data_IF_110619859717
#
_entry.id   IF_110619859717
#
_cell.length_a   1.000
_cell.length_b   1.000
_cell.length_c   1.000
_cell.angle_alpha   90.00
_cell.angle_beta   90.00
_cell.angle_gamma   90.00
#
_symmetry.space_group_name_H-M   'P 1'
#
loop_
_entity.id
_entity.type
_entity.pdbx_description
1 polymer ?
#
# COMPACT_ATOMS: atom_id res chain seq x y z
N UNK A 1 25.64 -20.01 -21.55
CA UNK A 1 24.69 -20.81 -21.19
C UNK A 1 24.28 -20.50 -19.40
N UNK A 2 24.13 -19.33 -18.96
CA UNK A 2 23.67 -18.24 -17.47
C UNK A 2 22.73 -18.20 -17.26
N UNK A 3 22.19 -18.50 -16.49
CA UNK A 3 20.77 -18.76 -15.67
C UNK A 3 20.85 -17.90 -15.15
N UNK A 4 20.39 -16.17 -15.33
CA UNK A 4 20.01 -15.39 -13.88
C UNK A 4 18.65 -16.04 -13.41
N UNK A 5 18.71 -16.01 -12.22
CA UNK A 5 17.20 -16.44 -11.17
C UNK A 5 16.51 -14.94 -11.06
N UNK A 6 15.55 -14.95 -11.71
CA UNK A 6 15.02 -14.04 -10.97
C UNK A 6 14.07 -14.38 -9.65
N UNK A 7 14.56 -13.50 -8.90
CA UNK A 7 14.47 -13.43 -7.43
C UNK A 7 12.75 -12.82 -7.77
N UNK A 8 11.49 -13.86 -7.65
CA UNK A 8 10.30 -13.35 -7.83
C UNK A 8 9.96 -12.86 -5.73
N UNK A 9 9.69 -11.79 -5.36
CA UNK A 9 9.77 -11.13 -3.98
C UNK A 9 8.27 -12.19 -3.92
N UNK A 10 8.39 -13.11 -3.57
CA UNK A 10 6.84 -13.76 -3.39
C UNK A 10 6.51 -13.28 -2.00
N UNK A 11 5.41 -12.36 -1.76
CA UNK A 11 4.71 -11.59 -0.47
C UNK A 11 4.05 -12.52 0.01
N UNK A 12 4.00 -13.47 1.13
CA UNK A 12 2.70 -14.36 1.71
C UNK A 12 1.94 -13.36 2.27
N UNK A 13 0.26 -13.31 1.78
CA UNK A 13 -0.25 -12.98 3.03
C UNK A 13 -0.23 -13.75 4.02
N UNK A 14 -0.23 -13.21 5.24
CA UNK A 14 -0.40 -13.68 6.16
C UNK A 14 -1.65 -13.54 6.91
N UNK A 15 -2.11 -15.10 6.49
CA UNK A 15 -3.36 -15.10 7.39
C UNK A 15 -3.32 -14.97 8.60
N UNK A 16 -4.63 -14.36 9.35
CA UNK A 16 -4.61 -14.35 10.85
C UNK A 16 -4.89 -15.47 11.34
N UNK A 17 -3.74 -16.37 11.78
CA UNK A 17 -3.90 -17.38 12.91
C UNK A 17 -4.31 -17.00 13.81
N UNK A 18 -5.61 -16.62 14.42
CA UNK A 18 -5.88 -16.47 16.13
C UNK A 18 -4.86 -17.75 16.94
N UNK A 19 -4.28 -17.47 17.29
CA UNK A 19 -3.28 -18.13 18.51
C UNK A 19 -3.89 -17.43 20.07
N UNK A 20 -4.87 -17.99 20.30
CA UNK A 20 -5.43 -17.68 21.86
C UNK A 20 -4.02 -18.09 22.52
N UNK A 21 -3.99 -17.01 23.02
CA UNK A 21 -2.54 -16.85 24.31
C UNK A 21 -3.15 -17.28 25.43
N UNK A 22 -2.96 -18.55 26.19
CA UNK A 22 -3.83 -18.72 27.40
C UNK A 22 -2.48 -17.83 28.19
N UNK A 23 -3.97 -17.18 28.92
CA UNK A 23 -3.40 -16.26 30.44
C UNK A 23 -3.01 -17.20 31.53
N UNK A 24 -1.90 -17.06 32.02
CA UNK A 24 -1.34 -17.01 33.60
C UNK A 24 -2.31 -16.78 34.62
N UNK A 25 -2.64 -17.44 35.96
CA UNK A 25 -3.89 -17.80 36.86
C UNK A 25 -3.03 -16.27 37.79
N UNK A 26 -4.70 -15.74 38.23
CA UNK A 26 -4.62 -15.26 39.02
C UNK A 26 -4.10 -15.27 40.49
N UNK A 27 -3.12 -14.53 40.55
CA UNK A 27 -2.58 -15.29 42.66
C UNK A 27 -3.19 -13.78 43.32
N UNK A 28 -4.45 -13.77 43.62
CA UNK A 28 -4.66 -12.87 44.70
C UNK A 28 -4.51 -13.22 46.39
N UNK A 29 -4.21 -12.53 46.84
CA UNK A 29 -3.72 -12.72 48.41
C UNK A 29 -2.72 -10.99 48.39
N UNK A 30 -3.17 -10.41 49.50
CA UNK A 30 -3.84 -9.97 50.81
C UNK A 30 -4.04 -9.26 51.39
N UNK A 31 -5.41 -8.77 52.24
CA UNK A 31 -5.49 -7.87 52.83
C UNK A 31 -4.69 -7.29 53.53
N UNK A 32 -4.23 -5.87 53.82
CA UNK A 32 -3.80 -5.46 54.99
C UNK A 32 -4.58 -4.24 54.85
N UNK A 33 -5.44 -4.11 56.25
CA UNK A 33 -6.53 -3.43 57.13
C UNK A 33 -5.64 -2.42 58.40
N UNK A 34 -4.95 -1.51 57.66
CA UNK A 34 -4.65 -0.48 58.61
C UNK A 34 -6.04 0.25 58.98
N UNK A 35 -6.30 0.35 60.11
CA UNK A 35 -7.16 1.02 61.30
C UNK A 35 -6.35 2.41 61.87
N UNK A 36 -7.07 3.49 60.87
CA UNK A 36 -6.33 4.79 61.96
C UNK A 36 -6.83 4.43 63.14
N UNK A 37 -6.91 5.46 64.31
CA UNK A 37 -7.59 5.76 65.15
C UNK A 37 -8.34 7.08 65.03
N UNK A 38 -9.78 6.80 65.05
CA UNK A 38 -10.70 7.72 65.72
C UNK A 38 -10.37 8.86 66.78
N UNK A 39 -9.93 10.29 66.17
CA UNK A 39 -9.80 11.16 67.38
C UNK A 39 -10.84 12.43 67.16
N UNK A 40 -11.67 12.56 67.38
CA UNK A 40 -12.42 13.76 68.28
C UNK A 40 -12.93 15.02 67.89
N UNK A 41 -14.06 15.18 67.39
CA UNK A 41 -15.16 15.98 67.20
C UNK A 41 -14.53 17.48 67.94
N UNK A 42 -14.28 18.27 67.25
CA UNK A 42 -13.82 19.79 67.34
C UNK A 42 -15.13 21.11 66.74
N UNK A 43 -16.30 21.29 67.43
CA UNK A 43 -17.34 21.97 66.76
C UNK A 43 -16.31 23.23 66.21
N UNK A 44 -16.23 22.60 64.62
CA UNK A 44 -15.92 24.35 64.26
C UNK A 44 -17.43 25.37 63.56
N UNK A 45 -16.81 26.78 64.15
CA UNK A 45 -18.24 27.28 64.24
C UNK A 45 -17.88 27.96 62.75
N UNK A 46 -19.23 27.79 61.95
CA UNK A 46 -19.46 28.60 60.47
C UNK A 46 -19.77 29.36 60.11
N UNK A 47 -18.53 30.67 60.27
CA UNK A 47 -18.48 31.79 59.58
C UNK A 47 -17.32 32.08 58.73
N UNK A 48 -17.52 32.67 57.38
CA UNK A 48 -16.99 33.79 56.62
C UNK A 48 -15.80 32.56 55.54
N UNK A 49 -16.77 31.89 54.64
CA UNK A 49 -16.12 31.03 53.68
C UNK A 49 -16.65 31.75 52.32
N UNK A 50 -16.60 32.87 51.95
CA UNK A 50 -16.83 33.75 50.63
C UNK A 50 -16.54 32.74 49.70
N UNK A 51 -17.16 31.80 48.64
CA UNK A 51 -16.42 30.59 47.56
C UNK A 51 -16.66 32.30 46.52
N UNK A 52 -15.31 31.95 46.15
CA UNK A 52 -14.67 33.16 44.68
C UNK A 52 -14.78 31.51 44.11
N UNK A 53 -15.63 31.45 42.72
CA UNK A 53 -15.83 30.73 42.15
C UNK A 53 -13.77 30.38 41.36
N UNK A 54 -13.28 29.75 41.51
CA UNK A 54 -11.40 29.96 40.79
C UNK A 54 -11.89 28.41 39.60
N UNK A 55 -11.91 29.59 38.62
CA UNK A 55 -12.00 29.03 37.54
C UNK A 55 -11.24 27.59 37.65
N UNK A 56 -11.91 25.52 36.58
CA UNK A 56 -11.40 24.76 36.96
C UNK A 56 -10.16 24.79 36.52
N UNK A 57 -9.07 24.71 36.51
CA UNK A 57 -7.42 24.58 35.68
C UNK A 57 -7.60 23.86 34.41
N UNK A 58 -7.14 24.81 33.27
CA UNK A 58 -7.10 24.09 32.17
C UNK A 58 -6.37 22.83 32.05
N UNK A 59 -7.00 22.14 31.84
CA UNK A 59 -6.80 20.23 31.54
C UNK A 59 -5.84 20.23 30.79
N UNK A 60 -4.34 20.92 31.20
CA UNK A 60 -3.35 20.62 30.23
C UNK A 60 -3.48 19.21 29.33
N UNK A 61 -4.03 19.33 28.11
CA UNK A 61 -4.28 18.04 27.32
C UNK A 61 -3.28 16.92 27.16
N UNK A 62 -2.32 16.24 27.75
CA UNK A 62 -1.46 15.31 27.24
C UNK A 62 -1.18 15.71 25.59
N UNK A 63 0.21 15.99 25.39
CA UNK A 63 0.40 15.63 23.36
C UNK A 63 -0.14 14.48 23.10
N UNK A 64 -1.08 14.42 22.21
CA UNK A 64 -1.54 12.88 21.74
C UNK A 64 -0.24 12.42 21.04
N UNK A 65 0.18 11.05 20.97
CA UNK A 65 0.98 10.64 20.57
C UNK A 65 1.08 10.29 18.97
N UNK A 66 1.92 10.42 18.88
CA UNK A 66 2.34 10.32 17.49
C UNK A 66 1.32 9.42 16.52
N UNK A 67 0.62 9.62 15.34
CA UNK A 67 0.09 8.77 14.74
C UNK A 67 0.69 7.96 13.93
N UNK A 68 0.27 6.60 14.52
CA UNK A 68 1.19 5.11 14.00
C UNK A 68 1.59 5.13 12.51
N UNK A 69 0.47 5.47 11.38
CA UNK A 69 0.35 5.13 10.31
C UNK A 69 0.40 6.92 9.52
N UNK A 70 1.50 6.72 8.54
CA UNK A 70 1.55 7.77 7.81
C UNK A 70 0.71 7.74 6.43
N UNK A 71 -0.01 8.36 6.18
CA UNK A 71 -0.68 8.58 4.83
C UNK A 71 -0.22 9.39 3.53
N UNK A 72 -0.04 9.36 2.20
CA UNK A 72 0.21 10.43 1.18
C UNK A 72 -0.19 10.20 -0.01
N UNK A 73 -0.83 10.79 -0.60
CA UNK A 73 -1.57 10.64 -2.03
C UNK A 73 -1.00 10.96 -3.20
N UNK A 74 -0.85 10.21 -4.21
CA UNK A 74 0.13 10.19 -5.39
C UNK A 74 -0.88 9.85 -6.66
N UNK A 75 -0.21 10.72 -7.63
CA UNK A 75 -0.69 10.40 -9.12
C UNK A 75 -0.96 9.03 -10.04
N UNK A 76 -1.45 8.26 -9.74
CA UNK A 76 -1.34 6.93 -10.51
C UNK A 76 -1.85 6.65 -12.03
N UNK A 77 -1.74 6.13 -12.98
CA UNK A 77 -1.88 5.86 -14.31
C UNK A 77 -3.25 4.75 -14.03
N UNK A 78 -4.40 4.68 -14.57
CA UNK A 78 -5.57 3.74 -14.39
C UNK A 78 -5.64 3.24 -16.25
N UNK A 79 -5.43 2.01 -16.48
CA UNK A 79 -5.75 2.16 -17.77
C UNK A 79 -6.99 0.71 -17.89
N UNK A 80 -8.14 1.53 -17.55
CA UNK A 80 -9.47 0.75 -17.99
C UNK A 80 -9.47 0.10 -18.67
N UNK A 81 -9.71 -1.37 -18.84
CA UNK A 81 -10.01 -2.72 -19.52
C UNK A 81 -10.95 -2.31 -20.54
N UNK A 82 -12.14 -1.87 -20.35
CA UNK A 82 -13.66 -1.43 -20.93
C UNK A 82 -13.89 -0.33 -21.89
N UNK A 83 -12.63 0.74 -21.78
CA UNK A 83 -12.49 2.20 -21.78
C UNK A 83 -11.15 2.12 -22.86
N UNK A 84 -11.51 3.15 -24.10
CA UNK A 84 -10.00 3.44 -25.05
C UNK A 84 -9.07 4.37 -24.27
N UNK A 85 -9.42 5.02 -23.34
CA UNK A 85 -8.39 6.25 -23.00
C UNK A 85 -8.41 6.21 -21.77
N UNK A 86 -6.56 6.49 -21.14
CA UNK A 86 -5.66 6.18 -20.23
C UNK A 86 -6.52 7.24 -18.98
N UNK A 87 -6.32 7.25 -18.04
CA UNK A 87 -6.72 8.28 -16.62
C UNK A 87 -6.02 8.31 -15.74
N UNK A 88 -5.79 9.28 -15.37
CA UNK A 88 -5.15 9.87 -13.75
C UNK A 88 -5.74 9.37 -13.33
N UNK A 89 -5.69 8.80 -12.03
CA UNK A 89 -6.36 8.95 -10.54
C UNK A 89 -5.40 9.42 -9.52
N UNK A 90 -6.36 9.62 -8.34
CA UNK A 90 -5.58 9.86 -6.94
C UNK A 90 -5.11 8.10 -6.07
N UNK A 91 -4.14 7.67 -5.82
CA UNK A 91 -4.18 6.56 -5.12
C UNK A 91 -3.20 6.98 -3.59
N UNK A 92 -4.58 6.55 -2.58
CA UNK A 92 -3.80 6.65 -1.64
C UNK A 92 -2.51 5.95 -1.03
N UNK A 93 -1.33 6.32 -0.45
CA UNK A 93 -0.54 5.26 0.03
C UNK A 93 -0.44 5.05 1.23
N UNK A 94 -0.32 3.93 2.30
CA UNK A 94 -0.05 3.99 3.26
C UNK A 94 1.19 3.23 4.17
N UNK A 95 1.65 3.90 5.30
CA UNK A 95 2.90 2.72 5.53
C UNK A 95 2.46 3.30 7.13
N UNK A 96 3.38 2.01 8.05
CA UNK A 96 3.40 1.79 9.24
C UNK A 96 4.74 2.44 9.44
N UNK A 97 4.95 4.00 10.14
CA UNK A 97 6.54 4.29 10.69
C UNK A 97 6.97 3.13 12.20
N UNK A 98 8.00 2.01 11.36
CA UNK A 98 8.63 1.06 12.49
C UNK A 98 9.72 1.79 12.61
N UNK A 99 10.22 2.71 14.03
CA UNK A 99 11.66 3.23 13.89
C UNK A 99 12.63 1.75 14.06
N UNK A 100 13.62 2.48 13.30
CA UNK A 100 14.30 1.66 12.54
C UNK A 100 14.57 1.02 11.28
N UNK A 101 13.52 0.79 10.67
CA UNK A 101 13.37 0.10 9.51
C UNK A 101 12.86 1.02 8.24
N UNK A 102 13.00 0.62 6.98
CA UNK A 102 12.69 1.26 5.94
C UNK A 102 11.47 1.84 5.86
N UNK A 103 10.58 3.12 5.26
CA UNK A 103 8.97 3.32 5.11
C UNK A 103 8.59 2.21 3.59
N UNK A 104 7.95 1.45 4.08
CA UNK A 104 7.46 0.40 2.67
C UNK A 104 6.53 1.16 2.95
N UNK A 105 5.82 1.63 1.63
CA UNK A 105 4.48 2.53 1.04
C UNK A 105 3.92 1.06 0.18
N UNK A 106 2.53 1.00 0.99
CA UNK A 106 1.60 0.39 0.57
C UNK A 106 0.12 1.10 -0.25
N UNK A 107 -0.06 1.02 -1.61
CA UNK A 107 -1.31 1.40 -2.33
C UNK A 107 -2.67 0.72 -1.88
N UNK A 108 -3.82 1.61 -1.63
CA UNK A 108 -5.08 1.28 -1.69
C UNK A 108 -5.40 1.18 -2.81
N UNK A 109 -5.22 0.34 -3.33
CA UNK A 109 -5.98 -0.34 -4.50
C UNK A 109 -7.43 -0.77 -4.53
N UNK A 110 -8.15 -0.47 -3.37
CA UNK A 110 -9.27 -1.41 -3.43
C UNK A 110 -10.35 -0.02 -4.50
N UNK A 111 -9.98 1.37 -4.42
CA UNK A 111 -10.75 1.84 -5.94
C UNK A 111 -10.54 1.44 -6.70
N UNK A 112 -10.02 0.72 -7.24
CA UNK A 112 -9.56 0.16 -8.28
C UNK A 112 -10.43 -1.37 -9.20
N UNK A 113 -9.47 -2.16 -7.83
CA UNK A 113 -9.68 -3.60 -8.22
C UNK A 113 -11.19 -3.79 -7.33
N UNK A 114 -11.09 -3.17 -6.33
CA UNK A 114 -12.56 -3.93 -4.97
C UNK A 114 -11.49 -4.25 -4.35
N UNK A 115 -12.86 -4.82 -3.21
CA UNK A 115 -12.40 -5.39 -1.58
C UNK A 115 -11.59 -6.81 -2.09
N UNK A 116 -11.20 -7.62 -1.65
CA UNK A 116 -10.73 -9.11 -1.54
C UNK A 116 -10.27 -9.80 -3.00
N UNK A 117 -10.07 -9.06 -3.77
CA UNK A 117 -9.78 -9.47 -5.14
C UNK A 117 -7.58 -9.96 -4.39
N UNK A 118 -7.13 -11.15 -5.19
CA UNK A 118 -6.12 -11.57 -5.30
C UNK A 118 -5.29 -10.60 -6.34
N UNK A 119 -4.37 -9.77 -5.82
CA UNK A 119 -3.71 -9.25 -7.33
C UNK A 119 -2.13 -9.46 -7.09
N UNK A 120 -1.83 -9.20 -9.19
CA UNK A 120 -0.36 -9.42 -8.69
C UNK A 120 0.30 -7.96 -9.03
N UNK A 121 1.71 -8.24 -9.00
CA UNK A 121 1.97 -6.52 -9.44
C UNK A 121 3.47 -6.86 -10.00
N UNK A 122 4.07 -6.03 -11.26
CA UNK A 122 5.46 -5.93 -11.89
C UNK A 122 6.07 -4.88 -11.62
N UNK A 123 7.45 -5.34 -11.43
CA UNK A 123 8.12 -3.92 -11.21
C UNK A 123 9.29 -3.82 -12.48
N UNK A 124 8.94 -2.51 -13.38
CA UNK A 124 9.65 -2.33 -14.29
C UNK A 124 11.19 -1.36 -13.68
N UNK A 125 12.21 -2.28 -13.61
CA UNK A 125 13.17 -1.71 -13.09
C UNK A 125 14.70 -1.49 -13.61
N UNK A 126 14.66 -2.10 -14.85
CA UNK A 126 15.53 -2.20 -16.22
C UNK A 126 14.81 -1.84 -17.45
N UNK A 127 15.88 -1.23 -18.40
CA UNK A 127 15.61 -1.19 -19.59
C UNK A 127 15.91 -2.63 -20.34
N UNK A 128 15.78 -2.70 -21.55
CA UNK A 128 15.70 -3.52 -22.15
C UNK A 128 17.52 -3.96 -22.83
N UNK A 129 18.33 -3.17 -22.42
CA UNK A 129 19.70 -2.83 -22.49
C UNK A 129 20.32 -3.60 -20.95
N UNK A 130 19.62 -3.51 -19.59
CA UNK A 130 19.91 -4.44 -18.65
C UNK A 130 20.53 -2.75 -17.75
N UNK A 131 20.31 -1.45 -18.21
CA UNK A 131 20.04 -0.28 -17.56
C UNK A 131 19.41 0.07 -16.49
N UNK A 132 19.45 0.15 -15.17
CA UNK A 132 18.54 0.80 -14.50
C UNK A 132 17.65 1.38 -14.65
N UNK A 133 16.18 1.71 -14.58
CA UNK A 133 15.41 3.05 -14.96
C UNK A 133 15.81 3.74 -13.54
N UNK A 134 15.95 5.73 -14.08
CA UNK A 134 15.85 6.20 -13.19
C UNK A 134 14.46 6.23 -12.58
N UNK A 135 13.73 6.41 -12.94
CA UNK A 135 12.23 5.99 -12.22
C UNK A 135 11.43 4.75 -12.57
N UNK A 136 11.68 3.97 -11.63
CA UNK A 136 11.21 2.53 -11.81
C UNK A 136 9.62 2.79 -12.31
N UNK A 137 8.66 1.77 -12.74
CA UNK A 137 7.37 1.75 -12.94
C UNK A 137 7.02 0.67 -12.11
N UNK A 138 5.68 0.34 -11.70
CA UNK A 138 5.14 -0.50 -11.20
C UNK A 138 4.02 -1.01 -11.58
N UNK A 139 3.25 -1.77 -12.39
CA UNK A 139 2.35 -2.09 -13.07
C UNK A 139 1.32 -3.30 -11.56
N UNK A 140 -0.15 -3.34 -11.55
CA UNK A 140 -0.76 -3.96 -11.01
C UNK A 140 -1.83 -4.40 -11.43
N UNK A 141 -2.11 -5.07 -11.77
CA UNK A 141 -3.43 -5.93 -11.93
C UNK A 141 -3.90 -7.13 -11.41
N UNK A 142 -5.00 -7.66 -11.47
CA UNK A 142 -5.54 -8.83 -10.85
C UNK A 142 -5.22 -9.99 -11.50
N UNK A 143 -4.41 -11.07 -10.42
CA UNK A 143 -4.02 -11.73 -10.48
C UNK A 143 -4.41 -13.23 -11.20
N UNK A 144 -5.96 -13.74 -11.34
CA UNK A 144 -6.40 -14.48 -11.61
C UNK A 144 -7.27 -14.16 -13.45
N UNK A 145 -6.68 -13.03 -13.53
CA UNK A 145 -7.07 -12.81 -15.25
C UNK A 145 -7.38 -13.17 -16.32
N UNK A 146 -6.50 -14.41 -16.76
CA UNK A 146 -6.30 -15.15 -17.55
C UNK A 146 -7.45 -16.02 -17.33
N UNK A 147 -7.84 -16.43 -15.99
CA UNK A 147 -9.00 -17.73 -15.48
C UNK A 147 -10.24 -17.34 -15.22
N UNK A 148 -10.38 -16.29 -15.45
CA UNK A 148 -11.62 -15.30 -14.81
C UNK A 148 -12.50 -14.66 -16.33
N UNK A 149 -12.10 -14.75 -17.19
CA UNK A 149 -12.51 -14.42 -18.85
C UNK A 149 -12.23 -13.03 -18.07
N UNK A 150 -11.58 -12.16 -17.83
CA UNK A 150 -11.20 -10.82 -18.06
C UNK A 150 -10.89 -10.35 -19.26
N UNK A 151 -11.66 -9.65 -20.18
CA UNK A 151 -12.09 -9.03 -20.83
C UNK A 151 -10.05 -8.54 -21.53
N UNK A 152 -9.70 -7.74 -23.03
CA UNK A 152 -8.17 -7.70 -23.16
C UNK A 152 -8.38 -6.19 -22.72
N UNK A 153 -7.39 -5.80 -22.67
CA UNK A 153 -7.43 -4.37 -22.14
C UNK A 153 -7.26 -3.17 -23.55
N UNK A 154 -8.67 -2.89 -23.68
CA UNK A 154 -8.79 -1.77 -24.92
C UNK A 154 -8.01 -0.78 -24.53
N UNK A 155 -8.07 -0.16 -23.65
CA UNK A 155 -7.41 0.97 -23.18
C UNK A 155 -5.70 0.65 -23.75
N UNK A 156 -5.04 -0.33 -23.43
CA UNK A 156 -3.53 -0.81 -23.58
C UNK A 156 -3.38 -0.71 -25.35
N UNK A 157 -4.21 -1.43 -25.97
CA UNK A 157 -4.15 -1.58 -27.15
C UNK A 157 -4.72 -0.46 -27.89
N UNK A 158 -5.47 0.89 -27.60
CA UNK A 158 -5.64 1.80 -28.44
C UNK A 158 -4.38 2.88 -28.12
N UNK A 159 -3.81 2.79 -27.20
CA UNK A 159 -2.33 3.28 -26.72
C UNK A 159 -1.31 2.58 -27.49
N UNK A 160 -1.18 1.39 -27.78
CA UNK A 160 -0.06 0.49 -28.47
C UNK A 160 -0.25 0.74 -30.24
N UNK A 161 -0.69 1.94 -30.56
CA UNK A 161 -0.92 2.46 -32.04
C UNK A 161 -0.39 1.55 -33.09
N UNK A 162 1.08 1.08 -32.87
CA UNK A 162 1.90 0.20 -33.76
C UNK A 162 2.27 -0.71 -33.71
N UNK A 163 2.11 -1.07 -32.69
CA UNK A 163 2.56 -2.74 -31.86
C UNK A 163 1.47 -3.55 -31.21
N UNK A 164 1.96 -5.07 -31.85
CA UNK A 164 1.26 -6.55 -30.74
C UNK A 164 2.15 -6.47 -29.54
N UNK A 165 1.16 -5.89 -28.73
CA UNK A 165 2.27 -6.34 -27.25
C UNK A 165 1.94 -8.26 -26.93
N UNK A 166 3.47 -8.09 -26.43
CA UNK A 166 3.75 -9.53 -26.48
C UNK A 166 3.17 -10.56 -25.65
N UNK A 167 2.55 -10.09 -24.25
CA UNK A 167 1.53 -10.32 -23.41
C UNK A 167 0.16 -9.64 -23.66
N UNK A 168 -0.53 -10.65 -23.73
CA UNK A 168 -2.19 -10.33 -23.69
C UNK A 168 -2.64 -9.89 -22.66
N UNK A 169 -2.24 -8.61 -21.82
CA UNK A 169 -2.92 -7.91 -21.05
C UNK A 169 -4.01 -7.78 -21.16
N UNK A 170 -4.70 -8.47 -19.66
CA UNK A 170 -6.35 -8.60 -20.02
C UNK A 170 -6.81 -8.05 -18.02
N UNK A 171 -7.95 -7.59 -18.19
CA UNK A 171 -8.37 -6.74 -17.25
C UNK A 171 -8.33 -5.39 -16.85
N UNK A 172 -7.86 -4.62 -15.58
CA UNK A 172 -7.98 -3.47 -15.52
C UNK A 172 -6.73 -3.26 -14.73
N UNK A 173 -6.22 -2.11 -15.54
CA UNK A 173 -4.32 -2.10 -14.80
C UNK A 173 -3.83 -0.95 -14.51
N UNK A 174 -2.97 -0.71 -13.51
CA UNK A 174 -2.78 0.13 -12.51
C UNK A 174 -1.37 0.65 -12.65
N UNK A 175 -0.83 1.79 -12.54
CA UNK A 175 0.45 1.89 -12.90
C UNK A 175 0.67 3.03 -12.20
N UNK A 176 1.84 2.60 -11.04
CA UNK A 176 2.82 3.34 -9.72
C UNK A 176 3.98 3.51 -10.47
N UNK A 177 4.71 5.00 -10.17
CA UNK A 177 6.04 5.16 -10.68
C UNK A 177 7.01 5.58 -9.21
N UNK A 178 7.73 4.61 -9.08
CA UNK A 178 8.74 5.24 -8.04
C UNK A 178 9.66 6.62 -7.71
N UNK A 179 10.18 7.15 -6.68
CA UNK A 179 11.16 7.94 -6.59
C UNK A 179 12.61 7.11 -6.67
N UNK A 180 13.40 7.30 -7.78
CA UNK A 180 14.60 7.11 -8.03
C UNK A 180 15.01 5.21 -8.23
N UNK A 181 15.89 4.87 -8.07
CA UNK A 181 16.68 3.16 -8.53
C UNK A 181 16.01 2.72 -7.55
N UNK A 182 15.83 2.74 -5.81
CA UNK A 182 15.77 1.96 -4.70
C UNK A 182 14.37 1.29 -4.68
N UNK A 183 13.47 2.67 -5.31
CA UNK A 183 11.98 1.97 -5.23
C UNK A 183 11.58 2.51 -3.82
N UNK A 184 12.27 2.94 -3.01
CA UNK A 184 11.53 3.45 -1.94
C UNK A 184 10.34 4.07 -1.35
N UNK A 185 9.91 5.15 -2.53
CA UNK A 185 8.95 6.08 -2.09
C UNK A 185 8.61 5.85 -3.94
N UNK A 186 7.24 6.80 -3.99
CA UNK A 186 6.35 6.89 -4.68
C UNK A 186 6.19 8.39 -5.14
N UNK A 187 6.26 8.88 -6.83
CA UNK A 187 5.87 10.11 -7.16
C UNK A 187 4.68 10.22 -8.15
N UNK A 188 4.39 11.46 -8.26
CA UNK A 188 3.15 11.74 -9.47
C UNK A 188 4.01 10.97 -10.61
N UNK A 189 2.77 10.48 -11.57
CA UNK A 189 3.00 9.88 -13.20
C UNK A 189 2.47 10.48 -14.05
N UNK A 190 2.89 11.05 -15.10
CA UNK A 190 2.58 11.85 -15.92
C UNK A 190 2.29 11.47 -17.47
N UNK A 191 2.41 12.27 -18.58
CA UNK A 191 2.29 11.93 -19.79
C UNK A 191 3.47 11.58 -20.21
N UNK A 192 4.74 11.98 -20.10
CA UNK A 192 5.93 11.66 -20.44
C UNK A 192 5.77 10.34 -20.16
N UNK A 193 5.28 9.43 -18.77
CA UNK A 193 5.74 8.34 -18.68
C UNK A 193 4.99 7.06 -19.34
N UNK A 194 3.84 7.92 -20.40
CA UNK A 194 2.97 6.69 -20.66
C UNK A 194 3.75 6.45 -21.81
N UNK A 195 4.39 6.88 -22.75
CA UNK A 195 5.32 6.48 -23.56
C UNK A 195 6.75 5.68 -23.00
N UNK A 196 7.24 5.84 -21.99
CA UNK A 196 7.95 5.01 -20.89
C UNK A 196 7.11 3.30 -20.74
N UNK A 197 6.54 3.61 -20.95
CA UNK A 197 5.27 2.31 -19.84
C UNK A 197 5.29 1.36 -21.60
N UNK A 198 4.75 1.91 -22.39
CA UNK A 198 4.59 1.07 -23.51
C UNK A 198 5.86 0.71 -23.78
N UNK A 199 6.79 1.52 -23.74
CA UNK A 199 7.87 0.66 -24.69
C UNK A 199 8.52 -0.38 -23.39
N UNK A 200 8.30 -0.10 -22.52
CA UNK A 200 8.48 -1.35 -21.30
C UNK A 200 7.62 -2.59 -21.39
N UNK A 201 6.50 -2.40 -22.08
CA UNK A 201 5.23 -3.68 -22.09
C UNK A 201 5.93 -4.10 -23.85
N UNK A 202 6.42 -3.02 -24.41
CA UNK A 202 6.56 -4.04 -26.02
C UNK A 202 8.17 -4.73 -25.51
N UNK A 203 8.99 -4.14 -25.03
CA UNK A 203 10.08 -5.15 -24.90
C UNK A 203 10.38 -6.03 -23.72
N UNK A 204 9.33 -6.46 -23.09
CA UNK A 204 9.32 -7.66 -22.19
C UNK A 204 8.18 -8.78 -22.79
N UNK A 205 8.46 -10.07 -22.48
CA UNK A 205 7.12 -10.73 -22.61
C UNK A 205 6.78 -11.62 -21.58
N UNK A 206 7.23 -11.00 -20.51
CA UNK A 206 6.92 -11.74 -18.93
C UNK A 206 7.27 -13.41 -19.21
N UNK A 207 8.09 -13.78 -19.60
CA UNK A 207 7.89 -15.55 -20.11
C UNK A 207 7.02 -15.68 -20.76
N UNK A 208 5.63 -14.78 -21.65
CA UNK A 208 5.33 -15.51 -22.55
C UNK A 208 6.07 -15.77 -23.76
N UNK A 209 7.19 -16.42 -23.93
CA UNK A 209 7.58 -17.02 -24.83
C UNK A 209 7.14 -17.21 -26.18
N UNK A 210 7.15 -16.65 -26.88
CA UNK A 210 6.50 -16.51 -28.37
C UNK A 210 6.56 -17.56 -28.80
N UNK A 211 6.49 -18.84 -28.91
CA UNK A 211 5.78 -20.18 -29.48
C UNK A 211 4.90 -19.47 -30.68
N UNK A 212 5.24 -19.67 -31.87
CA UNK A 212 5.29 -19.05 -32.75
C UNK A 212 4.40 -17.25 -33.18
N UNK A 213 5.48 -16.69 -33.43
CA UNK A 213 5.07 -15.82 -34.08
C UNK A 213 4.96 -15.62 -35.66
N UNK A 214 3.61 -16.11 -36.40
CA UNK A 214 3.38 -16.34 -37.83
C UNK A 214 4.28 -15.54 -38.81
N UNK A 215 5.53 -15.78 -39.78
CA UNK A 215 6.22 -15.43 -40.02
C UNK A 215 5.12 -14.57 -40.77
N UNK A 216 5.47 -13.35 -41.52
CA UNK A 216 4.69 -12.54 -42.64
C UNK A 216 4.44 -13.45 -43.73
N UNK A 217 3.18 -13.78 -44.56
CA UNK A 217 2.41 -14.18 -45.81
C UNK A 217 3.67 -13.26 -46.58
N UNK A 218 4.66 -14.74 -47.26
CA UNK A 218 5.13 -13.49 -48.32
C UNK A 218 4.79 -12.88 -49.71
#
# INVERSE_FOLDING_TARGET
MDGCYFCYYYYPQRCAQHRVLEMPPNNYNTQESRSLPINNATSYTDNDFQWTSVDPPTETQAPEPPPRFITKAVKALYLPADSTNPNFITVNLQTEHIAGFPLLWEPDLSPVFGTRVALGSHDFKVHADGMFLRRPLRIFFRYNFRHDGSPLNLCLQSIVKQGVLPYPWAGDLLVLKFVGTRCEDYCDINDQDISALIYLLLSNDFGYGGSERPLPAS
#
